data_IF_884748709082
#
_entry.id   IF_884748709082
#
_cell.length_a   1.000
_cell.length_b   1.000
_cell.length_c   1.000
_cell.angle_alpha   90.00
_cell.angle_beta   90.00
_cell.angle_gamma   90.00
#
_symmetry.space_group_name_H-M   'P 1'
#
loop_
_entity.id
_entity.type
_entity.pdbx_description
1 polymer ?
#
# COMPACT_ATOMS: atom_id res chain seq x y z
N UNK A 1 10.21 -17.81 17.35
CA UNK A 1 9.17 -17.17 15.88
C UNK A 1 9.59 -15.69 15.11
N UNK A 2 9.19 -15.85 13.81
CA UNK A 2 9.61 -14.86 12.84
C UNK A 2 8.49 -15.09 11.83
N UNK A 3 7.55 -13.75 11.99
CA UNK A 3 6.71 -13.29 10.71
C UNK A 3 6.87 -12.62 10.52
N UNK A 4 6.34 -12.51 8.85
CA UNK A 4 6.50 -11.68 8.00
C UNK A 4 5.27 -11.29 7.11
N UNK A 5 4.60 -9.79 7.21
CA UNK A 5 3.38 -9.76 6.68
C UNK A 5 3.81 -8.82 5.09
N UNK A 6 2.99 -9.39 4.40
CA UNK A 6 3.52 -8.85 3.06
C UNK A 6 2.16 -8.53 2.76
N UNK A 7 1.88 -7.61 1.82
CA UNK A 7 1.06 -7.36 1.03
C UNK A 7 0.67 -7.13 -0.37
N UNK A 8 0.42 -7.60 -1.40
CA UNK A 8 0.26 -7.64 -2.71
C UNK A 8 -0.93 -6.87 -3.47
N UNK A 9 -0.53 -6.08 -4.34
CA UNK A 9 -1.65 -5.38 -4.82
C UNK A 9 -1.43 -5.90 -6.47
N UNK A 10 -2.95 -5.96 -6.81
CA UNK A 10 -2.87 -6.27 -7.90
C UNK A 10 -3.79 -5.01 -8.92
N UNK A 11 -3.02 -4.19 -10.01
CA UNK A 11 -3.50 -3.57 -10.78
C UNK A 11 -4.85 -3.31 -11.50
N UNK A 12 -5.33 -2.36 -12.07
CA UNK A 12 -6.50 -2.95 -13.23
C UNK A 12 -6.06 -2.98 -14.50
N UNK A 13 -4.18 -2.58 -14.55
CA UNK A 13 -3.37 -2.74 -15.77
C UNK A 13 -2.41 -3.99 -15.92
N UNK A 14 -3.41 -5.50 -14.90
CA UNK A 14 -2.58 -6.39 -14.52
C UNK A 14 -1.24 -6.56 -14.19
N UNK A 15 -0.37 -5.20 -14.00
CA UNK A 15 0.70 -5.53 -12.72
C UNK A 15 0.57 -5.49 -11.43
N UNK A 16 1.33 -6.24 -10.47
CA UNK A 16 1.26 -6.39 -9.71
C UNK A 16 2.58 -5.84 -8.39
N UNK A 17 1.76 -5.50 -7.69
CA UNK A 17 3.46 -5.25 -6.81
C UNK A 17 3.40 -5.39 -5.16
N UNK A 18 4.36 -5.84 -4.90
CA UNK A 18 4.34 -6.43 -3.05
C UNK A 18 4.98 -5.22 -2.28
N UNK A 19 4.16 -5.36 -0.94
CA UNK A 19 4.88 -4.52 -0.31
C UNK A 19 5.21 -5.03 1.23
N UNK A 20 6.28 -4.80 1.54
CA UNK A 20 6.29 -5.55 3.36
C UNK A 20 5.89 -4.48 3.92
N UNK A 21 4.93 -5.27 4.83
CA UNK A 21 4.45 -3.70 5.87
C UNK A 21 5.02 -3.70 7.28
N UNK A 22 5.05 -4.83 7.57
CA UNK A 22 5.97 -5.00 9.15
C UNK A 22 6.58 -6.57 9.14
N UNK A 23 7.40 -6.99 10.18
CA UNK A 23 7.80 -8.05 11.16
C UNK A 23 7.59 -8.51 12.45
N UNK A 24 6.73 -9.48 12.57
CA UNK A 24 6.61 -10.04 14.25
C UNK A 24 7.52 -10.82 14.40
N UNK A 25 8.87 -10.37 15.26
CA UNK A 25 9.59 -11.47 15.84
C UNK A 25 9.61 -11.31 17.34
N UNK A 26 9.75 -12.62 17.86
CA UNK A 26 9.37 -12.77 19.53
C UNK A 26 10.14 -14.16 19.31
N UNK A 27 11.37 -14.03 19.78
CA UNK A 27 11.88 -15.34 20.42
C UNK A 27 11.12 -15.98 21.68
N UNK A 28 10.75 -17.40 21.14
CA UNK A 28 10.61 -18.05 22.51
C UNK A 28 10.89 -18.16 23.85
N UNK A 29 12.21 -17.61 24.17
CA UNK A 29 12.43 -18.30 25.08
C UNK A 29 12.65 -16.97 25.90
N UNK A 30 12.13 -15.69 25.37
CA UNK A 30 12.25 -14.03 26.04
C UNK A 30 10.58 -13.78 25.91
N UNK A 31 9.45 -14.15 25.90
CA UNK A 31 8.10 -13.75 24.81
C UNK A 31 7.52 -14.70 26.21
N UNK A 32 7.23 -13.58 27.16
CA UNK A 32 6.06 -14.33 28.38
C UNK A 32 5.02 -14.44 27.68
N UNK A 33 3.71 -15.08 28.77
CA UNK A 33 2.61 -15.40 27.85
C UNK A 33 1.62 -14.55 27.03
N UNK A 34 2.00 -13.43 28.18
CA UNK A 34 0.98 -12.02 27.76
C UNK A 34 1.74 -11.30 26.20
N UNK A 35 2.60 -12.01 25.80
CA UNK A 35 3.27 -11.32 24.30
C UNK A 35 2.80 -12.58 23.43
N UNK A 36 2.45 -13.43 23.96
CA UNK A 36 1.71 -14.13 22.77
C UNK A 36 0.28 -13.43 22.24
N UNK A 37 0.40 -13.59 20.19
CA UNK A 37 -0.47 -13.69 19.55
C UNK A 37 0.01 -12.29 19.06
N UNK A 38 -0.94 -12.25 18.43
CA UNK A 38 -1.23 -10.03 18.19
C UNK A 38 -1.10 -9.12 19.22
N UNK A 39 -0.46 -8.70 19.36
CA UNK A 39 -0.42 -7.17 20.77
C UNK A 39 -1.07 -6.18 19.96
N UNK A 40 -1.82 -5.86 20.78
CA UNK A 40 -3.03 -4.46 20.35
C UNK A 40 -1.97 -3.32 19.61
N UNK A 41 -0.43 -3.08 20.11
CA UNK A 41 0.17 -2.25 19.27
C UNK A 41 0.67 -2.79 18.30
N UNK A 42 1.07 -3.77 17.71
CA UNK A 42 1.51 -4.49 16.84
C UNK A 42 0.16 -4.72 15.58
N UNK A 43 -0.80 -4.36 15.67
CA UNK A 43 -2.05 -4.28 15.29
C UNK A 43 -2.47 -3.13 14.79
N UNK A 44 -1.95 -2.40 15.27
CA UNK A 44 -2.58 -1.22 15.04
C UNK A 44 -1.00 -0.47 14.06
N UNK A 45 -0.12 -0.95 14.48
CA UNK A 45 0.71 -0.30 13.60
C UNK A 45 0.88 -1.53 11.92
N UNK A 46 0.59 -2.95 12.43
CA UNK A 46 0.08 -3.03 10.73
C UNK A 46 -1.14 -2.89 10.16
N UNK A 47 -2.07 -2.27 10.90
CA UNK A 47 -3.28 -1.72 10.41
C UNK A 47 -2.74 0.04 9.96
N UNK A 48 -2.30 0.40 10.35
CA UNK A 48 -1.40 1.77 9.89
C UNK A 48 -0.34 1.84 8.53
N UNK A 49 -0.10 0.75 8.77
CA UNK A 49 0.87 0.00 7.69
C UNK A 49 0.26 -0.35 6.54
N UNK A 50 -0.94 -1.14 6.27
CA UNK A 50 -1.93 -1.59 5.22
C UNK A 50 -2.91 -0.01 4.75
N UNK A 51 -3.36 0.55 5.53
CA UNK A 51 -3.81 1.44 5.20
C UNK A 51 -3.12 2.41 3.77
N UNK A 52 -1.77 3.06 4.65
CA UNK A 52 -0.62 3.71 3.88
C UNK A 52 -0.52 2.96 2.83
N UNK A 53 -0.46 1.58 2.11
CA UNK A 53 -0.20 0.76 1.12
C UNK A 53 -1.35 0.99 -0.02
N UNK A 54 -2.32 0.65 0.44
CA UNK A 54 -2.86 0.61 -0.47
C UNK A 54 -3.53 2.29 -0.23
N UNK A 55 -3.75 3.39 0.10
CA UNK A 55 -3.89 4.64 -0.35
C UNK A 55 -2.71 5.38 -1.37
N UNK A 56 -1.57 4.70 -0.86
CA UNK A 56 -0.50 4.95 -1.93
C UNK A 56 -0.53 4.41 -3.27
N UNK A 57 -1.01 2.93 -3.35
CA UNK A 57 -1.18 2.34 -4.54
C UNK A 57 -2.68 2.74 -5.24
N UNK A 58 -3.44 3.14 -4.67
CA UNK A 58 -4.89 3.89 -5.32
C UNK A 58 -4.58 5.31 -5.91
N UNK A 59 -3.59 6.31 -4.73
CA UNK A 59 -2.66 7.43 -5.42
C UNK A 59 -2.15 7.21 -6.93
N UNK A 60 -1.54 6.23 -7.30
CA UNK A 60 -0.42 6.33 -8.31
C UNK A 60 -1.57 5.52 -9.02
N UNK A 61 -2.46 4.36 -9.14
CA UNK A 61 -3.54 4.30 -9.86
C UNK A 61 -4.28 5.42 -10.74
N UNK A 62 -4.77 6.41 -9.79
CA UNK A 62 -5.70 7.50 -9.83
C UNK A 62 -4.34 8.51 -10.84
N UNK A 63 -2.92 8.16 -10.27
CA UNK A 63 -2.42 9.74 -11.07
C UNK A 63 -2.02 9.15 -12.53
N UNK A 64 -1.95 8.23 -12.63
CA UNK A 64 -1.23 6.84 -14.17
C UNK A 64 -2.30 7.20 -15.14
N UNK A 65 -4.05 7.00 -14.66
CA UNK A 65 -5.19 6.95 -15.43
C UNK A 65 -5.26 8.70 -15.34
N UNK A 66 -5.18 9.21 -14.53
CA UNK A 66 -4.96 10.98 -14.82
C UNK A 66 -4.05 11.50 -15.74
N UNK A 67 -3.12 11.20 -15.90
CA UNK A 67 -2.55 11.81 -16.86
C UNK A 67 -2.76 11.95 -18.22
N UNK A 68 -3.87 11.07 -18.37
CA UNK A 68 -4.64 11.36 -20.15
C UNK A 68 -5.50 12.25 -19.89
N UNK A 69 -5.77 13.31 -20.60
CA UNK A 69 -7.29 14.13 -20.70
C UNK A 69 -7.82 13.18 -21.91
N UNK A 70 -9.90 12.86 -21.13
CA UNK A 70 -10.67 12.07 -21.28
C UNK A 70 -11.08 12.89 -22.64
N UNK A 71 -10.77 14.47 -22.64
CA UNK A 71 -11.21 14.89 -24.20
C UNK A 71 -10.18 15.02 -25.19
N UNK A 72 -9.35 15.01 -24.80
CA UNK A 72 -8.21 15.20 -26.38
C UNK A 72 -7.35 14.15 -26.25
N UNK A 73 -7.30 13.05 -25.55
CA UNK A 73 -6.29 12.21 -25.21
C UNK A 73 -5.12 12.34 -25.07
N UNK A 74 -4.54 13.18 -24.98
CA UNK A 74 -3.25 13.60 -24.59
C UNK A 74 -2.41 13.62 -23.69
N UNK A 75 -1.47 13.96 -23.07
CA UNK A 75 -0.82 14.19 -21.80
C UNK A 75 -1.67 15.53 -21.21
N UNK A 76 -2.05 15.42 -20.12
CA UNK A 76 -2.51 16.96 -19.77
C UNK A 76 -1.95 17.67 -19.41
N UNK A 77 -0.82 17.82 -19.55
CA UNK A 77 0.05 18.88 -19.60
C UNK A 77 0.25 19.83 -20.91
N UNK A 78 0.16 18.92 -22.21
CA UNK A 78 -0.34 19.24 -23.38
C UNK A 78 -1.57 19.57 -23.84
N UNK A 79 -2.68 19.45 -23.05
CA UNK A 79 -4.01 20.02 -23.20
C UNK A 79 -4.51 21.24 -23.45
N UNK A 80 -4.08 21.59 -24.70
CA UNK A 80 -5.15 23.17 -25.12
C UNK A 80 -6.17 23.35 -24.15
N UNK A 81 -6.88 22.88 -23.57
CA UNK A 81 -8.28 23.12 -22.97
C UNK A 81 -8.09 23.65 -21.72
N UNK A 82 -7.01 22.81 -20.84
CA UNK A 82 -6.65 23.50 -19.33
C UNK A 82 -6.84 25.20 -19.56
N UNK A 83 -6.32 25.84 -20.47
CA UNK A 83 -5.86 27.10 -20.19
C UNK A 83 -7.40 28.25 -20.83
N UNK A 84 -8.35 27.52 -21.00
CA UNK A 84 -9.41 27.88 -21.73
C UNK A 84 -10.70 28.18 -20.61
#
# INVERSE_FOLDING_TARGET
MDVRIIVETTFENGKTRTRRLGRLSRPFRSTQPEGFGLLLEDAKSILWQLQNAVLLDQIEEISEASRICPDCNRVRGDCQLIFA
#
